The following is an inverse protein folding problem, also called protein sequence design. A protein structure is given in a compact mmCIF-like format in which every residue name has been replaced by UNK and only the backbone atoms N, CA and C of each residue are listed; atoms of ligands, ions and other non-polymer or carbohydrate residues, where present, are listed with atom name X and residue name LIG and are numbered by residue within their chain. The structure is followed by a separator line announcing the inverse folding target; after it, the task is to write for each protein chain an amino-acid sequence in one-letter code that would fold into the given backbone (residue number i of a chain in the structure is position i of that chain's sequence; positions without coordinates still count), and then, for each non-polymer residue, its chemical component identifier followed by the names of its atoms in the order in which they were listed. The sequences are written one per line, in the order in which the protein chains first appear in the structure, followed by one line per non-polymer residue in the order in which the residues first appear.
data_IF_087174578647
#
_entry.id   IF_087174578647
#
_cell.length_a   1.000
_cell.length_b   1.000
_cell.length_c   1.000
_cell.angle_alpha   90.00
_cell.angle_beta   90.00
_cell.angle_gamma   90.00
#
_symmetry.space_group_name_H-M   'P 1'
#
loop_
_entity.id
_entity.type
_entity.pdbx_description
1 polymer ?
#
# COMPACT_ATOMS: atom_id res chain seq x y z
N UNK A 1 -17.32 5.80 8.27
CA UNK A 1 -15.21 6.32 8.54
C UNK A 1 -15.22 6.77 9.80
N UNK A 2 -14.98 5.83 10.62
CA UNK A 2 -14.79 5.89 12.08
C UNK A 2 -13.15 5.69 12.86
N UNK A 3 -12.20 6.43 13.80
CA UNK A 3 -11.44 5.67 14.49
C UNK A 3 -11.56 4.91 15.28
N UNK A 4 -10.76 3.71 14.68
CA UNK A 4 -11.03 2.32 15.87
C UNK A 4 -10.14 2.65 17.10
N UNK A 5 -9.84 2.67 18.23
CA UNK A 5 -9.35 2.07 19.35
C UNK A 5 -9.08 0.40 20.39
N UNK A 6 -8.07 0.26 19.70
CA UNK A 6 -8.18 -0.99 19.73
C UNK A 6 -6.80 -1.21 21.09
N UNK A 7 -7.36 -1.86 22.51
CA UNK A 7 -6.65 -1.81 23.54
C UNK A 7 -6.50 -3.07 24.49
N UNK A 8 -5.61 -3.73 24.14
CA UNK A 8 -4.59 -4.66 24.80
C UNK A 8 -3.86 -4.41 25.87
N UNK A 9 -4.34 -5.54 26.50
CA UNK A 9 -4.05 -4.99 28.38
C UNK A 9 -3.11 -6.17 28.49
N UNK A 10 -2.04 -6.63 29.78
CA UNK A 10 -1.28 -7.49 29.70
C UNK A 10 -2.10 -8.72 30.66
N UNK A 11 -3.24 -8.85 30.75
CA UNK A 11 -4.10 -10.28 30.54
C UNK A 11 -4.48 -10.33 29.50
N UNK A 12 -4.34 -10.04 28.35
CA UNK A 12 -4.75 -10.67 27.13
C UNK A 12 -3.60 -11.54 26.46
N UNK A 13 -3.66 -11.82 25.26
CA UNK A 13 -2.86 -12.63 24.40
C UNK A 13 -1.46 -12.12 24.16
N UNK A 14 -1.60 -11.03 24.07
CA UNK A 14 -0.12 -9.64 23.76
C UNK A 14 0.84 -9.69 25.22
N UNK A 15 -0.07 -10.06 26.20
CA UNK A 15 0.76 -10.12 27.68
C UNK A 15 1.51 -8.57 27.51
N UNK A 16 1.03 -7.92 27.21
CA UNK A 16 1.54 -6.33 27.08
C UNK A 16 0.59 -5.50 27.09
N UNK A 17 0.67 -4.01 27.88
CA UNK A 17 -0.14 -2.87 27.73
C UNK A 17 0.27 -2.44 26.08
N UNK A 18 -0.87 -2.14 24.89
CA UNK A 18 -0.78 -1.14 23.60
C UNK A 18 -2.03 -0.80 23.65
N UNK A 19 -1.70 0.32 23.29
CA UNK A 19 -3.22 1.11 22.46
C UNK A 19 -3.06 1.07 21.01
N UNK A 20 -3.72 0.73 20.07
CA UNK A 20 -3.53 0.38 18.43
C UNK A 20 -4.45 1.73 17.85
N UNK A 21 -4.71 2.82 17.84
CA UNK A 21 -5.53 3.94 16.64
C UNK A 21 -5.79 3.20 15.62
N UNK A 22 -6.82 3.11 14.94
CA UNK A 22 -6.87 2.58 13.76
C UNK A 22 -8.21 3.52 13.20
N UNK A 23 -7.19 4.47 11.63
CA UNK A 23 -7.72 5.87 11.42
C UNK A 23 -8.42 4.78 9.58
N UNK A 24 -9.28 4.57 9.86
CA UNK A 24 -10.20 3.82 8.83
C UNK A 24 -10.29 5.05 7.67
N UNK A 25 -9.92 4.90 6.45
CA UNK A 25 -10.06 6.25 5.24
C UNK A 25 -10.54 5.49 3.97
N UNK A 26 -11.59 5.65 3.41
CA UNK A 26 -11.67 4.86 2.08
C UNK A 26 -12.09 6.50 1.23
N UNK A 27 -10.78 7.09 0.74
CA UNK A 27 -10.53 7.79 -0.57
C UNK A 27 -9.44 7.73 -1.81
N UNK A 28 -10.57 6.90 -2.58
CA UNK A 28 -9.08 6.75 -3.43
C UNK A 28 -8.75 7.98 -4.11
N UNK A 29 -9.57 9.09 -4.21
CA UNK A 29 -9.32 10.13 -5.09
C UNK A 29 -8.03 11.11 -4.18
N UNK A 30 -7.82 11.01 -2.98
CA UNK A 30 -6.07 11.42 -2.25
C UNK A 30 -5.64 10.45 -1.35
N UNK A 31 -4.32 10.49 -2.71
CA UNK A 31 -3.76 9.73 -2.17
C UNK A 31 -2.16 10.16 -1.43
N UNK A 32 -2.79 9.99 -0.07
CA UNK A 32 -1.33 10.46 1.01
C UNK A 32 -0.19 9.78 0.99
N UNK A 33 0.45 10.31 1.56
CA UNK A 33 2.11 9.88 1.57
C UNK A 33 2.45 10.31 2.76
N UNK A 34 3.61 9.73 3.66
CA UNK A 34 4.31 9.50 4.34
C UNK A 34 3.81 10.80 5.93
N UNK A 35 4.35 11.77 5.30
CA UNK A 35 4.20 13.08 5.80
C UNK A 35 2.62 13.67 6.18
N UNK A 36 1.80 13.19 5.64
CA UNK A 36 0.46 13.26 5.60
C UNK A 36 -0.06 12.82 6.71
N UNK A 37 0.01 11.15 6.67
CA UNK A 37 -0.30 10.03 7.44
C UNK A 37 0.02 10.01 8.42
N UNK A 38 1.76 10.80 9.13
CA UNK A 38 2.36 10.96 10.22
C UNK A 38 1.78 12.27 11.02
N UNK A 39 1.37 13.30 9.91
CA UNK A 39 0.95 14.15 10.88
C UNK A 39 -0.31 14.07 11.34
N UNK A 40 -1.81 13.20 10.48
CA UNK A 40 -2.94 12.24 11.14
C UNK A 40 -2.68 11.45 12.06
N UNK A 41 -1.99 10.60 12.01
CA UNK A 41 -1.64 9.87 13.38
C UNK A 41 -1.11 10.51 14.60
N UNK A 42 -0.01 10.94 14.17
CA UNK A 42 -0.15 11.74 15.76
C UNK A 42 -0.98 12.45 16.18
N UNK A 43 -1.75 13.25 15.72
CA UNK A 43 -2.86 13.86 16.43
C UNK A 43 -3.85 12.86 16.75
N UNK A 44 -3.89 11.68 16.12
CA UNK A 44 -5.49 10.70 16.24
C UNK A 44 -4.73 9.57 17.86
N UNK A 45 -3.65 9.53 17.88
CA UNK A 45 -2.16 9.43 18.91
C UNK A 45 -2.33 10.35 19.96
N UNK A 46 -2.24 11.62 20.05
CA UNK A 46 -2.47 12.53 20.89
C UNK A 46 -4.13 12.26 21.64
N UNK A 47 -4.97 12.69 20.44
CA UNK A 47 -6.53 12.44 21.14
C UNK A 47 -6.68 11.33 21.90
N UNK A 48 -6.15 10.06 21.50
CA UNK A 48 -6.78 8.84 21.99
C UNK A 48 -6.02 7.77 23.24
N UNK A 49 -4.86 8.76 23.23
CA UNK A 49 -3.46 8.47 24.18
C UNK A 49 -3.04 6.53 23.66
N UNK A 50 -2.81 6.94 22.52
CA UNK A 50 -2.74 5.58 21.27
C UNK A 50 -1.13 5.34 21.68
N UNK A 51 -0.50 4.84 21.84
CA UNK A 51 0.96 4.08 21.63
C UNK A 51 1.61 3.65 20.33
N UNK A 52 0.86 3.61 19.80
CA UNK A 52 1.20 2.90 18.02
C UNK A 52 -0.10 3.40 17.33
N UNK A 53 -0.24 3.45 16.20
CA UNK A 53 -0.92 3.94 15.22
C UNK A 53 -1.29 2.86 13.77
N UNK A 54 -2.41 2.19 13.08
CA UNK A 54 -2.46 2.14 11.93
C UNK A 54 -3.19 3.44 10.94
N UNK A 55 -2.94 3.85 9.53
CA UNK A 55 -3.18 4.56 9.02
C UNK A 55 -4.19 3.11 7.79
N UNK A 56 -5.44 3.27 7.81
CA UNK A 56 -6.29 1.68 6.99
C UNK A 56 -6.63 2.43 5.82
N UNK A 57 -5.91 1.98 4.46
CA UNK A 57 -6.73 2.55 3.44
C UNK A 57 -7.55 1.52 3.12
N UNK A 58 -8.97 1.76 2.35
CA UNK A 58 -9.71 1.00 1.74
C UNK A 58 -9.24 0.17 0.49
N UNK A 59 -8.17 0.92 -0.35
CA UNK A 59 -7.61 0.66 -1.55
C UNK A 59 -6.02 0.91 -1.43
N UNK A 60 -5.53 0.74 -2.63
CA UNK A 60 -3.64 1.04 -2.74
C UNK A 60 -3.84 2.87 -3.16
N UNK A 61 -4.91 2.89 -3.85
CA UNK A 61 -5.20 4.53 -4.81
C UNK A 61 -5.36 5.35 -3.64
N UNK A 62 -6.11 4.94 -2.52
CA UNK A 62 -6.14 6.21 -1.53
C UNK A 62 -4.37 6.01 -0.58
N UNK A 63 -3.57 5.54 -1.17
CA UNK A 63 -1.68 5.64 -0.85
C UNK A 63 -1.26 6.39 -1.66
N UNK A 64 -0.11 6.85 -1.51
CA UNK A 64 0.71 7.17 -2.57
C UNK A 64 1.52 6.54 -2.92
N UNK A 65 2.31 6.38 -4.16
CA UNK A 65 3.16 5.71 -4.77
C UNK A 65 4.67 5.18 -3.64
N UNK A 66 4.97 6.21 -2.90
CA UNK A 66 5.86 5.61 -1.69
C UNK A 66 5.12 4.90 -0.36
N UNK A 67 4.46 4.70 -0.45
CA UNK A 67 3.66 3.58 0.49
C UNK A 67 2.95 2.52 -0.29
N UNK A 68 2.73 2.55 -1.19
CA UNK A 68 2.01 1.47 -2.07
C UNK A 68 1.34 0.15 -1.08
N UNK A 69 1.22 -0.57 -0.18
CA UNK A 69 0.43 -1.62 0.35
C UNK A 69 1.00 -1.42 1.64
N UNK A 70 1.98 -0.94 2.13
CA UNK A 70 2.75 -1.15 3.33
C UNK A 70 3.89 0.15 3.54
N UNK A 71 3.61 0.62 4.79
CA UNK A 71 4.84 1.64 5.12
C UNK A 71 4.43 1.45 6.62
N UNK A 72 5.86 1.57 7.33
CA UNK A 72 6.04 1.80 8.50
C UNK A 72 6.69 3.25 8.69
N UNK A 73 6.30 3.80 10.04
CA UNK A 73 7.19 5.12 10.43
C UNK A 73 6.65 5.15 12.10
N UNK A 74 7.60 6.45 12.61
CA UNK A 74 7.19 6.81 13.76
C UNK A 74 7.03 8.43 13.93
N UNK A 75 6.20 8.64 14.89
CA UNK A 75 6.32 9.83 15.58
C UNK A 75 6.35 9.78 17.23
N UNK A 76 5.88 10.95 18.00
CA UNK A 76 6.65 11.26 19.04
C UNK A 76 5.84 10.38 20.14
N UNK A 77 4.59 9.60 19.49
CA UNK A 77 3.93 8.97 20.39
C UNK A 77 3.87 7.31 20.10
N UNK A 78 4.78 7.28 19.40
CA UNK A 78 5.13 5.69 19.30
C UNK A 78 5.23 5.63 17.42
N UNK A 79 5.41 4.20 16.53
CA UNK A 79 5.18 3.61 15.56
C UNK A 79 3.65 3.36 15.16
N UNK A 80 3.86 3.84 13.97
CA UNK A 80 2.57 3.80 13.11
C UNK A 80 3.02 3.04 11.64
N UNK A 81 1.94 2.13 11.34
CA UNK A 81 1.87 1.83 9.85
C UNK A 81 0.74 1.71 9.10
N UNK A 82 1.31 2.27 7.68
CA UNK A 82 -0.14 2.57 6.90
C UNK A 82 -0.21 1.61 5.67
N UNK A 83 -1.29 0.81 5.53
CA UNK A 83 -1.90 -0.36 4.97
C UNK A 83 -3.13 -0.53 4.53
N UNK A 84 -3.82 -0.97 3.74
CA UNK A 84 -4.80 -1.64 3.21
C UNK A 84 -5.52 -2.82 3.75
N UNK A 85 -6.94 -2.66 3.60
CA UNK A 85 -7.84 -3.76 4.35
C UNK A 85 -7.15 -5.28 4.44
N UNK A 86 -6.65 -5.51 3.53
CA UNK A 86 -6.04 -6.92 3.20
C UNK A 86 -4.64 -7.22 4.47
N UNK A 87 -4.02 -6.04 4.44
CA UNK A 87 -2.74 -6.62 5.05
C UNK A 87 -3.41 -6.47 6.78
N UNK A 88 -4.22 -5.19 7.22
CA UNK A 88 -5.04 -5.10 8.63
C UNK A 88 -4.61 -6.37 9.61
N UNK A 89 -4.76 -7.19 9.64
CA UNK A 89 -4.49 -8.32 10.56
C UNK A 89 -2.94 -8.69 10.68
N UNK A 90 -2.02 -8.55 9.61
CA UNK A 90 -0.59 -8.13 9.47
C UNK A 90 -0.19 -7.18 10.69
N UNK A 91 -0.76 -5.62 10.09
CA UNK A 91 -0.67 -4.73 10.59
C UNK A 91 -0.69 -4.68 12.30
N UNK A 92 -1.77 -5.39 12.61
CA UNK A 92 -1.94 -5.57 14.48
C UNK A 92 -0.91 -6.39 15.07
N UNK A 93 -0.47 -7.50 14.22
CA UNK A 93 0.20 -8.92 14.85
C UNK A 93 1.63 -7.75 14.90
N UNK A 94 1.95 -6.93 14.10
CA UNK A 94 3.35 -6.40 13.66
C UNK A 94 3.61 -5.67 14.79
N UNK A 95 2.84 -4.57 15.15
CA UNK A 95 2.52 -3.77 16.15
C UNK A 95 2.58 -4.41 17.33
N UNK A 96 1.65 -5.39 17.91
CA UNK A 96 1.97 -6.70 18.64
C UNK A 96 3.26 -6.96 19.20
N UNK A 97 3.93 -7.33 18.36
CA UNK A 97 5.17 -8.40 18.43
C UNK A 97 6.25 -7.11 18.48
N UNK A 98 6.06 -6.16 17.75
CA UNK A 98 7.23 -4.57 18.08
C UNK A 98 7.05 -4.33 19.40
N UNK A 99 5.81 -4.31 20.17
CA UNK A 99 5.54 -3.50 21.63
C UNK A 99 6.47 -4.77 22.43
N UNK A 100 5.82 -5.84 22.30
CA UNK A 100 6.64 -6.94 23.06
C UNK A 100 8.12 -6.94 23.19
N UNK A 101 8.85 -6.64 22.47
CA UNK A 101 10.09 -7.03 21.70
C UNK A 101 10.42 -5.43 22.24
N UNK A 102 10.00 -4.14 22.32
CA UNK A 102 10.49 -2.94 22.88
C UNK A 102 10.53 -3.35 24.24
N UNK A 103 9.53 -4.01 25.16
CA UNK A 103 9.25 -4.36 26.44
C UNK A 103 9.97 -5.20 26.79
N UNK A 104 10.25 -6.29 26.33
CA UNK A 104 11.39 -7.29 27.09
C UNK A 104 13.15 -6.69 26.79
N UNK A 105 12.94 -5.86 25.91
CA UNK A 105 14.73 -5.40 25.76
C UNK A 105 15.01 -4.32 26.96
N UNK A 106 13.89 -3.49 27.44
CA UNK A 106 13.73 -2.98 28.51
C UNK A 106 14.49 -3.52 29.61
N UNK A 107 13.89 -4.52 29.63
CA UNK A 107 13.46 -5.49 30.85
C UNK A 107 14.78 -6.35 31.33
N UNK A 108 15.62 -6.64 30.56
CA UNK A 108 16.67 -7.72 30.15
C UNK A 108 16.54 -9.12 29.93
N UNK A 109 15.38 -9.67 29.56
CA UNK A 109 14.65 -10.35 29.42
C UNK A 109 15.92 -11.62 28.79
N UNK A 110 16.26 -12.84 29.24
CA UNK A 110 16.69 -14.16 28.20
C UNK A 110 16.22 -14.20 26.98
N UNK A 111 15.26 -13.30 26.16
CA UNK A 111 14.64 -13.66 24.98
C UNK A 111 15.65 -13.62 23.76
N UNK A 112 16.09 -14.26 22.95
CA UNK A 112 17.01 -13.74 21.87
C UNK A 112 16.16 -12.61 20.75
N UNK A 113 16.18 -11.24 21.22
CA UNK A 113 15.54 -10.85 20.79
C UNK A 113 16.59 -10.21 19.24
N UNK A 114 17.48 -10.78 19.02
CA UNK A 114 18.25 -10.58 17.84
C UNK A 114 17.33 -11.46 16.83
N UNK A 115 17.23 -12.87 17.12
CA UNK A 115 16.45 -13.79 16.11
C UNK A 115 14.91 -13.12 15.98
N UNK A 116 14.22 -12.87 16.73
CA UNK A 116 13.21 -12.02 16.39
C UNK A 116 13.06 -10.53 15.77
N UNK A 117 13.77 -9.61 15.52
CA UNK A 117 14.92 -8.94 15.39
C UNK A 117 14.83 -8.87 14.02
N UNK A 118 15.40 -9.72 13.48
CA UNK A 118 15.66 -10.51 11.61
C UNK A 118 14.76 -10.74 11.45
N UNK A 119 13.57 -11.54 12.06
CA UNK A 119 11.90 -12.11 11.43
C UNK A 119 11.40 -10.49 11.12
N UNK A 120 11.47 -9.84 12.05
CA UNK A 120 10.46 -8.28 11.93
C UNK A 120 11.26 -7.65 10.22
N UNK A 121 12.42 -7.80 10.71
CA UNK A 121 13.17 -7.67 9.23
C UNK A 121 12.74 -8.24 8.07
N UNK A 122 12.82 -9.43 8.27
CA UNK A 122 12.06 -10.08 7.07
C UNK A 122 11.10 -10.46 6.50
N UNK A 123 9.80 -9.75 7.59
CA UNK A 123 8.64 -9.53 6.92
C UNK A 123 8.90 -8.02 6.54
N UNK A 124 9.28 -7.01 6.91
CA UNK A 124 9.46 -5.91 6.34
C UNK A 124 10.12 -5.87 5.36
N UNK A 125 11.07 -6.78 4.29
CA UNK A 125 11.57 -6.94 3.50
C UNK A 125 10.87 -7.54 2.32
N UNK A 126 10.15 -8.55 3.01
CA UNK A 126 9.01 -9.26 2.44
C UNK A 126 7.68 -8.47 1.64
N UNK A 127 7.29 -7.73 2.58
CA UNK A 127 6.89 -6.43 2.09
C UNK A 127 6.39 -5.73 1.25
N UNK A 128 8.17 -5.08 0.85
CA UNK A 128 8.68 -4.13 0.44
C UNK A 128 8.93 -4.88 -1.28
N UNK A 129 9.16 -6.35 -1.17
CA UNK A 129 9.33 -7.24 -2.26
C UNK A 129 7.66 -7.09 -2.86
N UNK A 130 6.92 -7.42 -1.83
CA UNK A 130 5.58 -7.57 -2.51
C UNK A 130 5.02 -5.72 -3.25
N UNK A 131 5.49 -4.92 -2.91
CA UNK A 131 4.98 -3.38 -3.26
C UNK A 131 6.12 -3.50 -4.61
N UNK A 132 7.34 -4.03 -5.08
CA UNK A 132 7.88 -4.19 -6.58
C UNK A 132 7.12 -4.98 -6.96
N UNK A 133 6.61 -5.94 -6.78
CA UNK A 133 5.90 -6.73 -7.44
C UNK A 133 4.98 -6.21 -8.04
N UNK A 134 4.28 -5.49 -7.22
CA UNK A 134 2.73 -4.73 -7.24
C UNK A 134 3.16 -3.63 -8.27
N UNK A 135 4.23 -3.10 -8.09
CA UNK A 135 4.45 -1.74 -9.14
C UNK A 135 4.74 -1.93 -10.56
N UNK A 136 5.87 -3.57 -11.05
CA UNK A 136 6.09 -4.17 -12.02
C UNK A 136 4.82 -4.62 -12.73
N UNK A 137 3.61 -5.37 -12.08
CA UNK A 137 2.41 -5.73 -12.15
C UNK A 137 1.57 -4.60 -13.39
N UNK A 138 1.68 -3.27 -12.59
CA UNK A 138 0.87 -2.32 -12.80
C UNK A 138 1.79 -1.63 -14.14
N UNK A 139 2.95 -1.62 -14.32
CA UNK A 139 4.12 -0.99 -15.59
C UNK A 139 3.26 -2.16 -16.72
N UNK A 140 3.13 -3.60 -16.46
CA UNK A 140 3.21 -4.57 -17.43
C UNK A 140 1.71 -4.40 -18.07
N UNK A 141 0.70 -4.09 -16.99
CA UNK A 141 -0.58 -3.47 -17.42
C UNK A 141 -0.68 -2.85 -18.41
N UNK A 142 -0.18 -1.42 -18.02
CA UNK A 142 0.05 -0.24 -18.83
C UNK A 142 0.19 -0.22 -20.36
N UNK A 143 1.94 -1.21 -20.14
CA UNK A 143 2.80 -1.30 -21.59
C UNK A 143 2.03 -2.57 -22.54
N UNK A 144 0.99 -3.39 -22.24
CA UNK A 144 0.14 -4.08 -23.24
C UNK A 144 -1.25 -3.06 -23.40
N UNK A 145 -1.63 -2.82 -22.86
CA UNK A 145 -2.55 -1.43 -23.20
C UNK A 145 -2.51 -0.71 -24.04
N UNK A 146 -0.93 -0.17 -23.93
CA UNK A 146 -0.44 0.40 -25.06
C UNK A 146 -0.25 -0.26 -26.36
N UNK A 147 0.10 -1.43 -26.42
CA UNK A 147 0.37 -1.93 -27.14
C UNK A 147 -0.85 -2.52 -28.09
N UNK A 148 -2.36 -2.60 -27.44
CA UNK A 148 -3.38 -2.91 -27.57
C UNK A 148 -3.80 -1.75 -28.89
N UNK A 149 -3.70 -0.67 -28.19
CA UNK A 149 -3.86 0.84 -28.96
C UNK A 149 -3.00 0.75 -30.07
N UNK A 150 -1.83 0.86 -29.80
CA UNK A 150 -1.02 0.48 -30.88
C UNK A 150 -1.90 -0.34 -32.50
N UNK A 151 -1.86 -1.45 -31.80
CA UNK A 151 -2.50 -2.70 -33.15
C UNK A 151 -3.53 -1.79 -33.58
N UNK A 152 -4.67 -2.01 -32.59
CA UNK A 152 -6.15 -0.85 -33.41
C UNK A 152 -5.44 0.44 -34.26
N UNK A 153 -4.70 1.07 -33.77
CA UNK A 153 -4.32 1.98 -35.18
C UNK A 153 -4.16 1.77 -36.05
N UNK A 154 -3.37 0.48 -36.20
CA UNK A 154 -2.32 0.06 -37.31
C UNK A 154 -3.30 -0.36 -38.13
N UNK A 155 -4.55 -0.83 -37.40
CA UNK A 155 -5.19 -2.30 -38.13
C UNK A 155 -6.51 -0.63 -39.10
N UNK A 156 -6.52 0.23 -38.25
CA UNK A 156 -7.57 1.54 -38.36
C UNK A 156 -6.79 1.98 -40.33
N UNK A 157 -5.14 2.21 -40.09
CA UNK A 157 -4.43 3.01 -40.79
C UNK A 157 -4.78 1.68 -42.16
N UNK A 158 -4.83 0.76 -41.76
CA UNK A 158 -4.30 -0.34 -42.88
C UNK A 158 -5.94 0.02 -43.73
N UNK A 159 -6.78 -0.24 -43.04
CA UNK A 159 -8.49 -0.12 -43.60
C UNK A 159 -8.60 0.77 -44.33
N UNK A 160 -8.07 2.31 -43.83
CA UNK A 160 -8.14 3.28 -44.27
C UNK A 160 -7.44 3.29 -46.12
N UNK A 161 -5.97 3.13 -45.88
CA UNK A 161 -5.28 2.42 -47.18
C UNK A 161 -5.83 2.02 -47.95
N UNK A 162 -6.52 0.52 -48.23
CA UNK A 162 -6.93 -0.21 -48.90
C UNK A 162 -7.98 0.88 -49.17
N UNK A 163 -8.68 1.24 -48.90
CA UNK A 163 -10.28 2.23 -48.88
C UNK A 163 -9.47 3.26 -50.67
N UNK A 164 -8.67 4.06 -49.91
CA UNK A 164 -8.01 4.94 -50.77
C UNK A 164 -7.47 4.34 -52.26
N UNK A 165 -6.91 3.00 -52.08
CA UNK A 165 -6.32 2.08 -53.12
C UNK A 165 -7.33 1.47 -54.10
N UNK A 166 -8.58 1.39 -53.45
CA UNK A 166 -9.77 0.96 -54.09
C UNK A 166 -10.13 1.91 -55.22
N UNK A 167 -10.44 3.61 -54.22
CA UNK A 167 -10.98 4.55 -54.74
C UNK A 167 -10.37 5.16 -55.90
N UNK A 168 -9.08 4.70 -56.16
CA UNK A 168 -7.76 5.30 -57.11
C UNK A 168 -7.96 4.16 -58.14
N UNK A 169 -8.39 2.98 -57.96
CA UNK A 169 -8.60 1.86 -59.45
C UNK A 169 -9.77 2.25 -59.84
N UNK A 170 -11.56 2.61 -59.35
CA UNK A 170 -12.38 3.05 -59.71
C UNK A 170 -12.30 3.77 -60.36
N UNK A 171 -11.37 4.98 -59.92
CA UNK A 171 -11.34 6.47 -60.95
C UNK A 171 -10.86 5.75 -62.58
N UNK A 172 -9.71 5.32 -62.39
CA UNK A 172 -9.34 4.87 -63.97
C UNK A 172 -9.94 4.39 -64.41
N UNK A 173 -10.62 3.78 -63.99
CA UNK A 173 -11.82 2.58 -65.05
C UNK A 173 -12.70 3.47 -65.41
N UNK A 174 -13.18 4.80 -65.26
CA UNK A 174 -14.34 5.48 -65.53
C UNK A 174 -14.07 6.69 -66.41
N UNK A 175 -12.17 6.82 -66.74
CA UNK A 175 -12.04 7.51 -67.82
C UNK A 175 -11.34 7.38 -69.01
N UNK A 176 -11.67 5.22 -69.26
CA UNK A 176 -11.01 5.43 -70.23
C UNK A 176 -12.73 4.56 -71.01
#
# INVERSE_FOLDING_TARGET
PGDILLKLTANSIATIEISIIIEARNRPSERWGRQLISKRLTKAMAIHQANTAIFLSSSQEGLAQEIGIWALGECEYGIWVATTHELLAVAIQFLIVRQQLATQQAFNSKLDARAIEAQMQQIQSSLNYINQINTHVTQLQQQAEGIRTKAKAMRAEIKSALVLTSEALSAVKNEG
#
